data_IF_151767219013
#
_entry.id   IF_151767219013
#
_cell.length_a   1.000
_cell.length_b   1.000
_cell.length_c   1.000
_cell.angle_alpha   90.00
_cell.angle_beta   90.00
_cell.angle_gamma   90.00
#
_symmetry.space_group_name_H-M   'P 1'
#
loop_
_entity.id
_entity.type
_entity.pdbx_description
1 polymer ?
#
# COMPACT_ATOMS: atom_id res chain seq x y z
N UNK A 1 -23.65 35.53 -25.59
CA UNK A 1 -23.61 34.48 -26.45
C UNK A 1 -23.10 33.13 -25.80
N UNK A 2 -23.81 32.12 -25.51
CA UNK A 2 -23.37 31.11 -25.02
C UNK A 2 -22.85 30.20 -26.38
N UNK A 3 -21.47 29.45 -25.60
CA UNK A 3 -20.64 28.82 -26.21
C UNK A 3 -21.05 27.09 -26.99
N UNK A 4 -21.05 26.67 -27.30
CA UNK A 4 -21.56 25.18 -27.37
C UNK A 4 -20.44 24.19 -27.07
N UNK A 5 -20.58 23.40 -26.35
CA UNK A 5 -19.41 22.40 -25.75
C UNK A 5 -20.07 20.78 -26.22
N UNK A 6 -18.95 20.36 -27.13
CA UNK A 6 -19.22 19.56 -27.89
C UNK A 6 -18.45 18.39 -27.47
N UNK A 7 -18.46 17.29 -26.99
CA UNK A 7 -17.54 16.16 -26.84
C UNK A 7 -17.96 14.95 -28.05
N UNK A 8 -16.50 14.18 -27.69
CA UNK A 8 -16.08 13.76 -28.51
C UNK A 8 -15.91 12.09 -27.66
N UNK A 9 -15.44 11.16 -28.28
CA UNK A 9 -14.99 10.00 -27.33
C UNK A 9 -13.52 9.63 -27.94
N UNK A 10 -13.30 9.89 -29.34
CA UNK A 10 -12.28 9.62 -30.25
C UNK A 10 -11.69 10.61 -31.15
N UNK A 11 -10.67 10.90 -31.33
CA UNK A 11 -10.17 12.15 -32.38
C UNK A 11 -10.99 12.15 -34.00
N UNK A 12 -10.74 10.51 -34.29
CA UNK A 12 -10.77 10.44 -35.51
C UNK A 12 -13.12 10.84 -35.33
N UNK A 13 -13.59 10.37 -34.56
CA UNK A 13 -15.05 10.45 -33.87
C UNK A 13 -15.35 12.39 -34.21
N UNK A 14 -14.12 13.20 -33.60
CA UNK A 14 -14.43 14.40 -33.94
C UNK A 14 -14.18 15.11 -34.55
N UNK A 15 -12.77 14.49 -35.76
CA UNK A 15 -12.98 14.91 -37.27
C UNK A 15 -14.19 14.82 -38.16
N UNK A 16 -14.48 13.60 -38.25
CA UNK A 16 -15.53 13.13 -38.79
C UNK A 16 -16.98 13.94 -38.58
N UNK A 17 -17.22 14.30 -37.33
CA UNK A 17 -18.57 14.97 -36.86
C UNK A 17 -17.98 16.42 -37.61
N UNK A 18 -17.06 16.84 -37.00
CA UNK A 18 -16.68 18.33 -37.23
C UNK A 18 -16.40 18.63 -39.07
N UNK A 19 -16.18 18.28 -39.76
CA UNK A 19 -16.13 17.81 -40.67
C UNK A 19 -17.52 18.59 -41.51
N UNK A 20 -18.83 17.34 -41.03
CA UNK A 20 -20.32 17.24 -41.56
C UNK A 20 -20.67 18.70 -40.43
N UNK A 21 -19.89 19.00 -39.82
CA UNK A 21 -20.71 20.42 -39.23
C UNK A 21 -20.07 22.04 -39.68
N UNK A 22 -18.90 21.46 -40.55
CA UNK A 22 -18.25 23.02 -41.57
C UNK A 22 -18.80 22.78 -42.90
N UNK A 23 -19.32 21.79 -42.99
CA UNK A 23 -20.20 21.59 -44.62
C UNK A 23 -21.18 22.67 -44.60
N UNK A 24 -21.86 22.14 -43.17
CA UNK A 24 -23.67 22.39 -43.48
C UNK A 24 -22.91 24.38 -42.38
N UNK A 25 -22.23 24.83 -42.43
CA UNK A 25 -21.67 26.29 -43.01
C UNK A 25 -21.58 26.93 -44.45
N UNK A 26 -21.15 26.04 -45.16
CA UNK A 26 -21.56 26.20 -46.34
C UNK A 26 -22.93 26.70 -47.13
N UNK A 27 -23.24 28.03 -47.76
CA UNK A 27 -24.49 28.22 -48.25
C UNK A 27 -25.01 26.97 -49.24
N UNK A 28 -26.37 26.51 -48.79
CA UNK A 28 -26.98 25.88 -49.96
C UNK A 28 -27.13 26.65 -50.81
N UNK A 29 -27.25 26.30 -52.23
CA UNK A 29 -27.03 27.21 -53.48
C UNK A 29 -26.41 28.44 -53.78
N UNK A 30 -25.43 28.35 -54.89
CA UNK A 30 -25.07 29.54 -55.91
C UNK A 30 -26.01 30.57 -55.98
N UNK A 31 -26.31 31.39 -55.06
CA UNK A 31 -27.24 32.77 -55.40
C UNK A 31 -27.61 33.24 -54.20
N UNK A 32 -27.41 32.53 -52.79
CA UNK A 32 -27.77 33.19 -51.81
C UNK A 32 -26.97 33.36 -50.60
N UNK A 33 -26.51 34.39 -50.35
CA UNK A 33 -25.04 34.88 -49.11
C UNK A 33 -25.71 34.46 -47.58
N UNK A 34 -25.39 32.75 -47.82
CA UNK A 34 -25.11 32.07 -46.19
C UNK A 34 -24.14 32.52 -45.84
N UNK A 35 -24.94 33.13 -44.75
CA UNK A 35 -23.56 33.56 -43.32
C UNK A 35 -23.37 32.52 -42.93
N UNK A 36 -21.67 32.24 -42.83
CA UNK A 36 -21.44 31.43 -41.84
C UNK A 36 -21.85 31.52 -40.24
N UNK A 37 -22.19 30.32 -39.82
CA UNK A 37 -22.66 30.77 -37.95
C UNK A 37 -21.61 30.75 -36.84
N UNK A 38 -20.75 29.90 -37.57
CA UNK A 38 -19.73 30.21 -36.65
C UNK A 38 -18.41 30.92 -36.40
N UNK A 39 -18.46 31.77 -35.61
CA UNK A 39 -16.86 32.65 -35.08
C UNK A 39 -15.81 32.02 -35.08
N UNK A 40 -15.53 31.13 -34.31
CA UNK A 40 -14.01 30.52 -33.65
C UNK A 40 -15.19 28.83 -33.49
N UNK A 41 -13.86 28.10 -33.49
CA UNK A 41 -13.97 26.49 -33.34
C UNK A 41 -12.68 26.41 -32.32
N UNK A 42 -12.67 26.07 -30.97
CA UNK A 42 -11.33 25.77 -30.22
C UNK A 42 -11.69 24.08 -29.66
N UNK A 43 -10.49 23.29 -29.46
CA UNK A 43 -10.30 22.02 -28.91
C UNK A 43 -9.33 22.43 -27.25
N UNK A 44 -10.02 21.08 -27.05
CA UNK A 44 -9.74 21.03 -25.48
C UNK A 44 -9.75 19.82 -24.97
N UNK A 45 -9.07 18.89 -24.27
CA UNK A 45 -8.86 17.86 -23.76
C UNK A 45 -9.71 17.22 -21.93
N UNK A 46 -10.64 18.74 -22.17
CA UNK A 46 -11.70 18.57 -20.88
C UNK A 46 -12.68 19.64 -20.60
N UNK A 47 -14.17 19.40 -20.54
CA UNK A 47 -14.67 20.45 -20.31
C UNK A 47 -15.06 20.08 -18.69
N UNK A 48 -15.48 21.18 -17.66
CA UNK A 48 -15.89 21.13 -16.45
C UNK A 48 -15.56 19.49 -15.60
N UNK A 49 -14.01 19.64 -15.91
CA UNK A 49 -12.97 18.10 -15.27
C UNK A 49 -13.65 16.84 -16.43
N UNK A 50 -14.71 17.16 -16.84
CA UNK A 50 -14.84 15.34 -18.23
C UNK A 50 -13.40 15.95 -18.73
N UNK A 51 -12.96 14.10 -18.72
CA UNK A 51 -11.87 13.77 -19.98
C UNK A 51 -12.24 13.91 -21.32
N UNK A 52 -12.29 14.15 -22.23
CA UNK A 52 -12.78 13.96 -23.41
C UNK A 52 -12.11 15.16 -24.59
N UNK A 53 -11.98 14.67 -25.57
CA UNK A 53 -11.75 15.54 -27.26
C UNK A 53 -13.18 16.42 -27.45
N UNK A 54 -12.81 17.57 -26.57
CA UNK A 54 -13.87 18.54 -26.50
C UNK A 54 -13.58 19.64 -27.86
N UNK A 55 -14.86 19.75 -28.40
CA UNK A 55 -14.55 21.19 -29.01
C UNK A 55 -15.86 22.00 -28.29
N UNK A 56 -15.56 23.54 -28.65
CA UNK A 56 -15.86 24.88 -28.62
C UNK A 56 -16.18 25.56 -29.42
N UNK A 57 -17.51 25.55 -29.81
CA UNK A 57 -18.12 26.38 -31.28
C UNK A 57 -18.87 27.71 -30.55
N UNK A 58 -18.17 29.13 -31.12
CA UNK A 58 -18.44 30.27 -30.86
C UNK A 58 -19.24 30.45 -32.15
N UNK A 59 -20.50 30.68 -31.86
CA UNK A 59 -21.51 31.92 -32.94
C UNK A 59 -21.31 32.66 -33.03
N UNK A 60 -21.32 33.31 -34.22
CA UNK A 60 -21.02 35.00 -34.56
C UNK A 60 -22.40 35.60 -34.07
N UNK A 61 -22.08 36.73 -33.44
CA UNK A 61 -23.51 38.00 -32.72
C UNK A 61 -24.61 37.48 -33.98
N UNK A 62 -24.78 37.59 -34.75
CA UNK A 62 -25.86 37.13 -35.57
C UNK A 62 -25.99 35.98 -35.55
N UNK A 63 -26.24 34.69 -35.15
CA UNK A 63 -26.38 33.25 -34.48
C UNK A 63 -27.21 33.24 -33.47
N UNK A 64 -28.99 33.13 -33.70
CA UNK A 64 -29.70 32.83 -32.38
C UNK A 64 -28.69 31.62 -31.86
N UNK A 65 -28.35 31.28 -30.35
CA UNK A 65 -27.89 30.49 -29.62
C UNK A 65 -28.74 29.11 -29.82
N UNK A 66 -30.19 28.79 -29.66
CA UNK A 66 -31.13 27.80 -29.79
C UNK A 66 -30.93 27.59 -31.27
N UNK A 67 -30.33 28.04 -32.47
CA UNK A 67 -31.06 27.91 -34.18
C UNK A 67 -29.53 26.97 -34.32
N UNK A 68 -28.25 27.15 -33.50
CA UNK A 68 -27.18 27.08 -34.17
C UNK A 68 -27.09 25.31 -33.22
N UNK A 69 -27.68 25.30 -31.80
CA UNK A 69 -27.49 24.21 -31.24
C UNK A 69 -28.87 23.09 -31.86
N UNK A 70 -29.79 23.61 -32.59
CA UNK A 70 -30.81 22.68 -33.04
C UNK A 70 -30.30 22.25 -34.73
N UNK A 71 -29.10 22.47 -35.01
CA UNK A 71 -28.84 22.44 -36.06
C UNK A 71 -27.44 21.51 -35.87
N UNK A 72 -26.42 21.91 -34.93
CA UNK A 72 -25.62 20.82 -34.67
C UNK A 72 -26.26 19.23 -33.67
N UNK A 73 -27.44 19.79 -33.33
CA UNK A 73 -27.99 18.09 -32.46
C UNK A 73 -28.76 17.79 -33.90
N UNK A 74 -28.69 17.75 -35.18
CA UNK A 74 -29.00 17.29 -36.46
C UNK A 74 -27.72 16.44 -36.92
N UNK A 75 -26.87 16.55 -36.52
CA UNK A 75 -25.53 16.54 -36.59
C UNK A 75 -25.10 15.37 -35.83
N UNK A 76 -24.82 15.54 -34.56
CA UNK A 76 -24.57 15.17 -33.24
C UNK A 76 -25.11 15.00 -32.33
N UNK A 77 -25.32 13.65 -31.44
CA UNK A 77 -26.08 13.54 -30.60
C UNK A 77 -26.11 13.86 -29.76
N UNK A 78 -27.11 14.66 -29.02
CA UNK A 78 -27.87 15.41 -27.88
C UNK A 78 -27.08 15.04 -26.68
N UNK A 79 -26.91 13.73 -26.43
CA UNK A 79 -26.17 13.64 -25.19
C UNK A 79 -24.79 13.83 -25.48
N UNK A 80 -23.84 14.42 -26.32
CA UNK A 80 -22.76 14.84 -26.67
C UNK A 80 -22.51 16.39 -26.02
N UNK A 81 -23.73 17.01 -26.09
CA UNK A 81 -23.64 18.41 -26.12
C UNK A 81 -23.87 18.82 -24.77
N UNK A 82 -22.89 19.84 -24.48
CA UNK A 82 -23.20 20.41 -22.72
C UNK A 82 -23.10 19.65 -21.73
N UNK A 83 -24.06 20.03 -20.75
CA UNK A 83 -24.19 19.55 -19.45
C UNK A 83 -25.11 18.18 -19.76
N UNK A 84 -25.33 17.70 -20.69
CA UNK A 84 -25.87 16.79 -21.24
C UNK A 84 -24.73 15.13 -21.08
N UNK A 85 -23.50 15.73 -21.30
CA UNK A 85 -22.93 14.73 -21.30
C UNK A 85 -22.54 13.56 -19.87
N UNK A 86 -23.19 12.64 -20.01
CA UNK A 86 -22.95 11.61 -18.93
C UNK A 86 -21.85 11.82 -18.26
N UNK A 87 -21.96 12.05 -16.98
CA UNK A 87 -20.78 11.82 -15.79
C UNK A 87 -21.64 11.58 -14.76
N UNK A 88 -21.19 10.54 -14.09
CA UNK A 88 -22.18 10.42 -12.79
C UNK A 88 -21.20 10.94 -11.45
N UNK A 89 -22.33 11.42 -10.98
CA UNK A 89 -21.61 11.97 -9.35
C UNK A 89 -21.54 11.48 -8.59
N UNK A 90 -22.53 9.70 -8.32
CA UNK A 90 -22.82 9.19 -7.29
C UNK A 90 -23.77 8.54 -7.89
N UNK A 91 -23.82 6.92 -7.30
CA UNK A 91 -24.17 5.52 -7.54
C UNK A 91 -25.71 5.79 -7.97
N UNK A 92 -26.06 5.40 -9.20
CA UNK A 92 -27.62 5.13 -9.88
C UNK A 92 -27.30 3.12 -10.25
N UNK A 93 -28.43 3.15 -10.93
CA UNK A 93 -28.64 1.68 -11.56
C UNK A 93 -27.22 1.39 -12.06
N UNK A 94 -26.43 0.48 -11.75
CA UNK A 94 -25.20 -0.42 -12.42
C UNK A 94 -25.81 -0.63 -14.29
N UNK A 95 -26.59 -0.88 -14.56
CA UNK A 95 -27.60 -1.01 -16.01
C UNK A 95 -27.53 0.16 -16.36
N UNK A 96 -28.15 1.11 -15.72
CA UNK A 96 -28.86 2.56 -16.38
C UNK A 96 -26.78 2.99 -17.20
N UNK A 97 -26.03 2.85 -15.67
CA UNK A 97 -24.83 3.62 -15.91
C UNK A 97 -23.62 2.68 -16.93
N UNK A 98 -23.58 1.52 -17.10
CA UNK A 98 -23.43 0.96 -18.43
C UNK A 98 -23.95 1.58 -19.51
N UNK A 99 -25.54 1.28 -19.62
CA UNK A 99 -25.77 1.22 -21.01
C UNK A 99 -25.57 2.97 -21.88
N UNK A 100 -25.80 4.27 -20.66
CA UNK A 100 -25.17 5.57 -20.73
C UNK A 100 -23.62 5.48 -21.05
N UNK A 101 -22.68 4.83 -20.40
CA UNK A 101 -21.30 4.51 -21.03
C UNK A 101 -21.04 4.54 -21.99
N UNK A 102 -21.76 3.00 -22.73
CA UNK A 102 -22.02 2.50 -24.14
C UNK A 102 -22.34 3.21 -25.10
N UNK A 103 -23.61 4.14 -24.74
CA UNK A 103 -23.77 5.17 -25.92
C UNK A 103 -22.53 6.37 -25.57
N UNK A 104 -22.60 7.23 -24.69
CA UNK A 104 -21.48 7.68 -24.65
C UNK A 104 -20.28 7.40 -25.68
N UNK A 105 -19.35 6.56 -25.18
CA UNK A 105 -18.00 6.32 -25.93
C UNK A 105 -18.17 5.21 -26.89
N UNK A 106 -19.90 5.01 -27.32
CA UNK A 106 -19.57 3.88 -28.60
C UNK A 106 -18.92 2.71 -28.52
N UNK A 107 -18.56 2.06 -27.34
CA UNK A 107 -17.96 0.86 -27.07
C UNK A 107 -18.07 -0.31 -27.54
N UNK A 108 -19.77 -0.48 -27.91
CA UNK A 108 -20.20 -1.48 -28.04
C UNK A 108 -19.66 -1.80 -29.69
N UNK A 109 -19.34 -0.35 -30.56
CA UNK A 109 -18.99 -0.43 -31.95
C UNK A 109 -17.67 -0.27 -32.16
N UNK A 110 -16.61 0.14 -31.56
CA UNK A 110 -15.29 0.56 -31.32
C UNK A 110 -14.55 -0.61 -31.21
N UNK A 111 -13.36 -0.75 -31.80
CA UNK A 111 -12.48 -1.83 -31.71
C UNK A 111 -12.08 -2.26 -30.26
N UNK A 112 -11.33 -2.83 -29.96
CA UNK A 112 -10.61 -3.13 -28.81
C UNK A 112 -9.57 -2.15 -28.33
N UNK A 113 -8.77 -2.13 -29.30
CA UNK A 113 -7.73 -1.22 -29.09
C UNK A 113 -7.86 0.34 -29.45
N UNK A 114 -9.14 0.63 -29.97
CA UNK A 114 -9.93 2.36 -29.91
C UNK A 114 -9.01 3.30 -28.73
N UNK A 115 -9.19 4.64 -28.62
CA UNK A 115 -8.51 5.51 -27.74
C UNK A 115 -9.92 5.73 -27.21
N UNK A 116 -11.09 5.92 -27.33
CA UNK A 116 -12.55 5.56 -26.37
C UNK A 116 -12.22 4.95 -25.40
N UNK A 117 -11.26 3.37 -25.66
CA UNK A 117 -11.60 3.11 -24.13
C UNK A 117 -9.92 3.15 -23.30
N UNK A 118 -9.46 4.17 -23.64
CA UNK A 118 -8.33 5.06 -23.52
C UNK A 118 -8.87 5.91 -22.05
N UNK A 119 -9.71 6.75 -23.04
CA UNK A 119 -10.45 7.86 -23.05
C UNK A 119 -11.58 7.50 -21.45
N UNK A 120 -12.53 6.17 -21.48
CA UNK A 120 -13.43 6.06 -20.52
C UNK A 120 -12.46 5.30 -19.71
N UNK A 121 -10.95 4.43 -19.49
CA UNK A 121 -10.45 4.38 -18.49
C UNK A 121 -10.03 5.63 -17.43
N UNK A 122 -9.71 6.80 -18.03
CA UNK A 122 -9.02 7.93 -17.99
C UNK A 122 -10.14 8.30 -16.83
N UNK A 123 -11.97 8.03 -17.23
CA UNK A 123 -12.58 8.88 -16.32
C UNK A 123 -13.28 7.84 -15.24
N UNK A 124 -12.64 6.40 -15.57
CA UNK A 124 -12.66 5.83 -13.94
C UNK A 124 -11.49 5.86 -12.94
N UNK A 125 -10.30 6.04 -13.63
CA UNK A 125 -9.15 7.17 -12.70
C UNK A 125 -9.88 7.97 -11.87
N UNK A 126 -10.65 9.19 -12.72
CA UNK A 126 -11.14 10.51 -12.56
C UNK A 126 -12.11 10.09 -11.34
N UNK A 127 -13.35 8.93 -11.54
CA UNK A 127 -14.01 8.47 -10.39
C UNK A 127 -13.73 8.10 -8.94
N UNK A 128 -12.71 6.86 -8.92
CA UNK A 128 -11.84 7.00 -7.71
C UNK A 128 -10.81 8.02 -7.54
N UNK A 129 -9.74 8.86 -7.86
CA UNK A 129 -9.10 9.77 -7.73
C UNK A 129 -10.52 11.15 -6.47
N UNK A 130 -11.70 10.82 -7.07
CA UNK A 130 -12.76 11.84 -6.66
C UNK A 130 -13.27 11.25 -5.65
N UNK A 131 -13.17 10.34 -4.58
CA UNK A 131 -13.93 9.14 -4.12
C UNK A 131 -14.96 8.29 -4.17
N UNK A 132 -15.23 8.64 -5.70
CA UNK A 132 -16.34 7.62 -5.75
C UNK A 132 -16.21 6.33 -6.45
N UNK A 133 -15.84 6.12 -5.53
CA UNK A 133 -15.35 4.11 -5.88
C UNK A 133 -16.18 3.37 -6.35
N UNK A 134 -17.07 3.28 -6.04
CA UNK A 134 -18.19 2.55 -6.24
C UNK A 134 -18.74 2.99 -7.98
N UNK A 135 -18.82 3.93 -8.19
CA UNK A 135 -18.84 4.34 -9.51
C UNK A 135 -18.11 3.86 -10.20
N UNK A 136 -16.51 4.21 -9.83
CA UNK A 136 -15.40 3.50 -10.49
C UNK A 136 -15.66 1.97 -10.57
N UNK A 137 -15.75 1.47 -10.13
CA UNK A 137 -15.69 -0.11 -9.75
C UNK A 137 -17.23 -0.41 -10.77
N UNK A 138 -18.21 -0.15 -10.84
CA UNK A 138 -18.99 -0.28 -12.23
C UNK A 138 -18.49 -0.38 -13.74
N UNK A 139 -17.90 1.02 -13.83
CA UNK A 139 -16.77 1.08 -14.83
C UNK A 139 -15.75 0.23 -15.36
N UNK A 140 -14.92 -0.05 -14.09
CA UNK A 140 -14.06 -0.85 -13.94
C UNK A 140 -14.76 -2.60 -14.81
N UNK A 141 -15.58 -3.13 -14.11
CA UNK A 141 -16.07 -4.45 -13.92
C UNK A 141 -16.86 -4.46 -15.66
N UNK A 142 -17.26 -3.23 -15.83
CA UNK A 142 -17.70 -3.32 -17.29
C UNK A 142 -15.76 -3.41 -18.43
N UNK A 143 -14.92 -2.81 -17.98
CA UNK A 143 -13.90 -3.03 -19.13
C UNK A 143 -13.26 -4.51 -18.88
N UNK A 144 -13.25 -4.83 -17.58
CA UNK A 144 -13.21 -6.32 -16.92
C UNK A 144 -13.74 -7.60 -17.98
N UNK A 145 -14.81 -7.15 -17.98
CA UNK A 145 -15.60 -8.18 -18.30
C UNK A 145 -15.62 -7.97 -20.11
N UNK A 146 -15.38 -7.08 -20.78
CA UNK A 146 -15.55 -6.69 -22.11
C UNK A 146 -14.12 -6.58 -23.18
N UNK A 147 -13.32 -5.78 -22.29
CA UNK A 147 -11.96 -5.33 -22.64
C UNK A 147 -11.27 -6.05 -21.31
N UNK A 148 -10.87 -7.52 -21.04
CA UNK A 148 -9.76 -7.14 -20.48
C UNK A 148 -8.35 -7.28 -21.01
N UNK A 149 -8.07 -7.32 -22.26
CA UNK A 149 -6.86 -7.66 -23.23
C UNK A 149 -6.61 -5.71 -22.91
N UNK A 150 -7.43 -5.00 -22.99
CA UNK A 150 -6.82 -3.54 -23.03
C UNK A 150 -6.55 -3.38 -21.50
N UNK A 151 -6.61 -3.97 -20.25
CA UNK A 151 -6.36 -3.72 -18.92
C UNK A 151 -5.16 -4.39 -19.30
N UNK A 152 -4.29 -5.52 -19.66
CA UNK A 152 -3.18 -6.34 -19.75
C UNK A 152 -2.32 -5.76 -20.64
N UNK A 153 -2.64 -5.17 -21.56
CA UNK A 153 -1.55 -4.86 -22.74
C UNK A 153 -1.03 -3.64 -22.41
N UNK A 154 -2.09 -2.57 -21.52
CA UNK A 154 -1.50 -1.20 -21.04
C UNK A 154 -1.01 -1.53 -19.47
N UNK A 155 -0.87 -2.53 -19.08
CA UNK A 155 -0.31 -2.87 -17.43
C UNK A 155 -1.41 -1.68 -16.42
N UNK A 156 -2.78 -1.71 -17.11
CA UNK A 156 -4.07 -1.13 -16.24
C UNK A 156 -4.64 -1.51 -15.43
N UNK A 157 -3.94 -2.95 -14.66
CA UNK A 157 -4.60 -4.18 -13.81
C UNK A 157 -4.28 -3.02 -12.27
N UNK A 158 -3.07 -2.24 -12.12
CA UNK A 158 -2.56 -1.87 -10.93
C UNK A 158 -4.26 -1.05 -9.89
N UNK A 159 -5.05 -0.76 -11.21
CA UNK A 159 -6.13 0.21 -10.40
C UNK A 159 -7.03 -0.92 -9.53
N UNK A 160 -7.07 -2.19 -9.77
CA UNK A 160 -7.78 -3.45 -8.44
C UNK A 160 -7.00 -3.28 -7.35
N UNK A 161 -5.78 -3.20 -7.77
CA UNK A 161 -4.67 -2.62 -6.05
C UNK A 161 -5.18 -1.57 -5.43
N UNK A 162 -4.76 -0.55 -5.86
CA UNK A 162 -5.64 0.98 -5.62
C UNK A 162 -6.83 1.06 -5.31
N UNK A 163 -8.09 0.57 -5.75
CA UNK A 163 -9.09 -0.14 -4.62
C UNK A 163 -9.15 -1.34 -3.86
N UNK A 164 -8.27 -2.55 -3.78
CA UNK A 164 -7.86 -2.79 -2.67
C UNK A 164 -7.47 -2.47 -1.81
N UNK A 165 -6.50 -1.55 -1.76
CA UNK A 165 -6.07 -1.13 -0.44
C UNK A 165 -7.05 -0.04 -0.22
N UNK A 166 -7.89 0.81 -1.17
CA UNK A 166 -9.09 1.64 -0.51
C UNK A 166 -10.26 1.02 0.68
N UNK A 167 -10.11 -0.18 -0.20
CA UNK A 167 -10.87 -1.63 0.85
C UNK A 167 -10.77 -2.07 2.04
N UNK A 168 -9.51 -2.13 2.11
CA UNK A 168 -8.71 -2.43 3.20
C UNK A 168 -8.21 -1.56 4.65
N UNK A 169 -8.28 -0.01 4.32
CA UNK A 169 -8.52 0.92 5.07
C UNK A 169 -10.00 1.41 5.29
N UNK A 170 -10.72 0.94 4.85
CA UNK A 170 -11.96 1.07 5.08
C UNK A 170 -12.51 -0.63 5.81
N UNK A 171 -11.85 -1.37 6.29
CA UNK A 171 -11.82 -2.51 6.52
C UNK A 171 -12.62 -3.66 6.21
N UNK A 172 -13.01 -3.63 4.82
CA UNK A 172 -13.95 -4.52 3.89
C UNK A 172 -13.07 -5.26 2.99
N UNK A 173 -12.63 -6.29 3.98
CA UNK A 173 -11.80 -7.31 3.88
C UNK A 173 -12.03 -8.49 2.54
N UNK A 174 -13.31 -8.39 2.10
CA UNK A 174 -13.70 -9.22 1.22
C UNK A 174 -13.87 -8.36 -0.23
N UNK A 175 -14.31 -7.23 -0.63
CA UNK A 175 -13.96 -6.37 -1.27
C UNK A 175 -12.47 -6.23 -1.82
N UNK A 176 -11.82 -6.06 -0.73
CA UNK A 176 -10.77 -5.87 -1.05
C UNK A 176 -9.48 -7.01 -1.66
N UNK A 177 -9.89 -8.29 -1.37
CA UNK A 177 -9.11 -9.59 -1.66
C UNK A 177 -9.96 -10.08 -3.21
N UNK A 178 -11.26 -9.09 -3.43
CA UNK A 178 -11.71 -9.62 -4.37
C UNK A 178 -11.29 -9.16 -5.55
N UNK A 179 -10.67 -7.29 -5.25
CA UNK A 179 -9.70 -6.69 -6.48
C UNK A 179 -8.31 -7.48 -6.69
N UNK A 180 -7.72 -7.99 -5.82
CA UNK A 180 -6.72 -8.05 -5.77
C UNK A 180 -6.18 -9.79 -6.38
N UNK A 181 -7.94 -10.52 -6.28
CA UNK A 181 -8.26 -11.85 -7.08
C UNK A 181 -8.21 -11.24 -8.86
N UNK A 182 -8.90 -10.09 -9.21
CA UNK A 182 -9.49 -9.54 -10.56
C UNK A 182 -7.84 -9.33 -11.12
N UNK A 183 -7.02 -8.37 -10.12
CA UNK A 183 -5.70 -8.00 -10.60
C UNK A 183 -4.59 -9.25 -11.17
N UNK A 184 -4.89 -10.26 -10.17
CA UNK A 184 -4.26 -12.01 -10.38
C UNK A 184 -4.38 -12.53 -12.04
N UNK A 185 -6.21 -12.67 -12.03
CA UNK A 185 -6.53 -13.06 -13.26
C UNK A 185 -6.09 -12.59 -14.34
N UNK A 186 -5.90 -11.25 -14.70
CA UNK A 186 -5.17 -10.13 -15.50
C UNK A 186 -3.82 -10.55 -15.89
N UNK A 187 -2.85 -11.57 -14.50
CA UNK A 187 -1.58 -11.95 -14.99
C UNK A 187 -1.03 -13.44 -14.37
N UNK A 188 -1.88 -14.34 -15.05
CA UNK A 188 -2.10 -15.47 -14.48
C UNK A 188 -0.53 -15.75 -15.04
N UNK A 189 0.36 -15.41 -15.16
CA UNK A 189 1.69 -16.13 -15.25
C UNK A 189 3.08 -15.14 -14.68
N UNK A 190 2.11 -13.80 -13.71
CA UNK A 190 3.45 -13.30 -12.85
C UNK A 190 3.14 -13.77 -11.33
N UNK A 191 4.35 -13.60 -10.67
CA UNK A 191 4.25 -14.04 -9.58
C UNK A 191 3.59 -12.58 -8.43
N UNK A 192 3.92 -11.74 -8.81
CA UNK A 192 3.42 -10.37 -8.31
C UNK A 192 2.44 -10.11 -7.40
N UNK A 193 1.30 -10.47 -8.24
CA UNK A 193 -0.22 -10.61 -8.02
C UNK A 193 -0.45 -11.33 -6.64
N UNK A 194 -0.04 -12.76 -6.72
CA UNK A 194 0.14 -13.88 -5.29
C UNK A 194 0.73 -12.89 -4.68
N UNK A 195 2.09 -12.30 -4.49
CA UNK A 195 2.73 -11.51 -3.01
C UNK A 195 1.79 -10.59 -2.93
N UNK A 196 1.29 -9.39 -3.52
CA UNK A 196 0.34 -8.27 -3.51
C UNK A 196 -0.68 -9.05 -2.16
N UNK A 197 -1.79 -9.80 -3.04
CA UNK A 197 -2.33 -10.88 -2.13
C UNK A 197 -2.10 -11.54 -1.12
N UNK A 198 -1.05 -12.56 -0.78
CA UNK A 198 -0.75 -13.20 0.12
C UNK A 198 -0.04 -11.80 1.51
N UNK A 199 0.70 -10.72 0.98
CA UNK A 199 0.44 -9.58 2.17
C UNK A 199 -0.12 -9.39 2.32
N UNK A 200 -1.30 -9.35 1.52
CA UNK A 200 -2.58 -8.27 2.49
C UNK A 200 -3.08 -9.24 3.56
N UNK A 201 -3.23 -10.90 2.82
CA UNK A 201 -3.89 -11.57 3.84
C UNK A 201 -2.99 -11.79 5.28
N UNK A 202 -2.09 -12.10 5.20
CA UNK A 202 -0.56 -12.24 6.39
C UNK A 202 -0.98 -10.70 7.21
N UNK A 203 -1.15 -9.75 6.56
CA UNK A 203 -1.13 -8.08 7.24
C UNK A 203 -2.85 -8.20 8.00
N UNK A 204 -3.80 -8.72 7.48
CA UNK A 204 -5.23 -8.78 8.03
C UNK A 204 -5.26 -10.08 8.84
N UNK A 205 -4.41 -10.58 9.10
CA UNK A 205 -4.00 -12.01 10.04
C UNK A 205 -4.95 -13.32 9.13
N UNK A 206 -5.46 -13.23 8.07
CA UNK A 206 -5.29 -14.41 7.34
C UNK A 206 -4.51 -15.21 7.01
N UNK A 207 -3.53 -15.57 7.89
CA UNK A 207 -2.49 -16.51 7.66
C UNK A 207 -2.94 -17.79 7.20
N UNK A 208 -3.86 -18.72 7.21
CA UNK A 208 -4.00 -19.65 6.74
C UNK A 208 -4.53 -19.70 5.08
N UNK A 209 -5.07 -18.56 4.87
CA UNK A 209 -5.11 -18.22 3.35
C UNK A 209 -3.77 -18.13 2.66
N UNK A 210 -3.22 -17.11 3.31
CA UNK A 210 -1.73 -16.83 2.82
C UNK A 210 -1.09 -17.78 2.07
N UNK A 211 -0.79 -18.93 2.74
CA UNK A 211 -0.16 -20.08 2.27
C UNK A 211 -0.55 -20.75 1.15
N UNK A 212 -2.12 -20.93 1.13
CA UNK A 212 -2.21 -21.30 -0.28
C UNK A 212 -2.46 -20.70 -1.60
N UNK A 213 -1.92 -19.41 -1.34
CA UNK A 213 -1.78 -17.85 -2.54
C UNK A 213 -0.24 -18.09 -2.43
N UNK A 214 0.54 -18.38 -1.80
CA UNK A 214 2.15 -17.82 -1.63
C UNK A 214 2.62 -19.60 -2.52
N UNK A 215 2.21 -20.50 -2.36
CA UNK A 215 2.27 -21.96 -2.60
C UNK A 215 1.96 -21.17 -4.43
N UNK A 216 0.68 -21.32 -4.50
CA UNK A 216 0.65 -20.77 -6.42
C UNK A 216 1.60 -20.27 -6.79
N UNK A 217 1.68 -18.88 -6.28
CA UNK A 217 2.99 -17.75 -6.70
C UNK A 217 4.13 -18.74 -6.62
N UNK A 218 4.32 -19.76 -5.84
CA UNK A 218 5.62 -19.96 -5.94
C UNK A 218 6.05 -20.95 -7.12
N UNK A 219 4.40 -21.55 -7.59
CA UNK A 219 4.46 -22.52 -8.82
C UNK A 219 4.86 -22.12 -9.95
N UNK A 220 4.58 -20.65 -10.00
CA UNK A 220 4.68 -19.82 -10.80
C UNK A 220 6.46 -19.20 -11.10
N UNK A 221 6.66 -18.92 -10.19
CA UNK A 221 7.72 -18.32 -9.72
C UNK A 221 8.45 -19.13 -8.64
N UNK A 222 9.61 -20.00 -8.43
CA UNK A 222 9.89 -20.76 -7.46
C UNK A 222 11.14 -20.70 -6.87
N UNK A 223 11.67 -19.05 -7.30
CA UNK A 223 12.82 -18.52 -6.71
C UNK A 223 12.90 -17.17 -6.10
N UNK A 224 10.99 -16.45 -6.27
CA UNK A 224 10.58 -15.61 -5.36
C UNK A 224 11.08 -15.90 -4.04
N UNK A 225 11.98 -14.99 -3.79
CA UNK A 225 12.31 -14.91 -2.09
C UNK A 225 11.19 -13.73 -1.30
N UNK A 226 10.46 -13.04 -2.23
CA UNK A 226 9.19 -12.43 -1.31
C UNK A 226 8.33 -13.18 -0.76
N UNK A 227 7.86 -14.39 -1.95
CA UNK A 227 6.86 -15.03 -1.58
C UNK A 227 6.92 -16.21 -0.59
N UNK A 228 8.52 -16.65 -0.75
CA UNK A 228 8.76 -17.52 -0.04
C UNK A 228 9.24 -17.08 1.38
N UNK A 229 9.08 -15.64 1.56
CA UNK A 229 9.27 -15.18 2.55
C UNK A 229 7.81 -15.38 3.48
N UNK A 230 7.62 -14.69 2.54
CA UNK A 230 5.92 -15.04 3.21
C UNK A 230 4.61 -16.24 3.55
N UNK A 231 5.55 -17.24 2.78
CA UNK A 231 4.86 -18.41 2.77
C UNK A 231 5.58 -18.60 4.17
N UNK A 232 6.66 -18.65 4.48
CA UNK A 232 7.34 -18.66 6.36
C UNK A 232 6.50 -17.93 7.08
N UNK A 233 6.61 -16.55 7.10
CA UNK A 233 5.74 -15.69 7.74
C UNK A 233 4.30 -16.11 7.97
N UNK A 234 3.26 -16.69 7.13
CA UNK A 234 2.17 -17.29 7.32
C UNK A 234 2.45 -18.57 8.15
N UNK A 235 3.35 -19.88 7.81
CA UNK A 235 3.47 -20.52 8.63
C UNK A 235 3.88 -20.28 10.09
N UNK A 236 4.13 -19.28 10.37
CA UNK A 236 5.10 -19.03 11.91
C UNK A 236 3.62 -18.56 12.43
N UNK A 237 2.65 -17.47 11.77
CA UNK A 237 2.12 -17.32 12.67
C UNK A 237 0.79 -17.85 12.81
N UNK A 238 0.75 -18.86 12.26
CA UNK A 238 0.10 -20.32 12.14
C UNK A 238 0.19 -21.02 12.87
N UNK A 239 1.67 -21.51 13.65
CA UNK A 239 2.09 -21.80 14.63
C UNK A 239 3.13 -23.44 14.03
N UNK A 240 2.74 -23.33 13.06
CA UNK A 240 3.24 -24.64 11.95
C UNK A 240 4.40 -24.82 12.09
N UNK A 241 5.30 -24.79 13.00
CA UNK A 241 6.91 -24.15 13.50
C UNK A 241 7.69 -25.58 12.67
N UNK A 242 6.94 -26.80 12.60
CA UNK A 242 7.55 -28.03 11.96
C UNK A 242 7.95 -27.29 10.58
N UNK A 243 6.73 -27.25 10.06
CA UNK A 243 6.45 -27.29 8.49
C UNK A 243 7.51 -25.94 7.86
N UNK A 244 7.25 -25.05 8.83
CA UNK A 244 8.64 -23.84 8.18
C UNK A 244 9.62 -24.39 8.70
N UNK A 245 10.58 -25.10 9.65
CA UNK A 245 11.82 -25.63 9.65
C UNK A 245 12.16 -26.31 8.70
N UNK A 246 10.90 -27.40 8.13
CA UNK A 246 11.38 -28.18 6.84
C UNK A 246 11.46 -27.46 5.66
N UNK A 247 11.03 -26.30 5.40
CA UNK A 247 10.94 -25.39 4.27
C UNK A 247 12.22 -24.99 4.17
N UNK A 248 12.70 -24.45 5.51
CA UNK A 248 13.92 -23.43 5.80
C UNK A 248 15.00 -24.48 5.42
N UNK A 249 15.18 -25.59 5.49
CA UNK A 249 16.11 -26.75 5.78
C UNK A 249 16.11 -27.17 4.19
N UNK A 250 14.88 -27.11 3.45
CA UNK A 250 14.94 -27.34 2.03
C UNK A 250 16.07 -25.89 1.52
N UNK A 251 15.57 -24.65 1.65
CA UNK A 251 15.86 -23.59 1.38
C UNK A 251 17.48 -23.53 1.83
N UNK A 252 17.97 -23.77 2.73
CA UNK A 252 19.57 -24.15 3.14
C UNK A 252 19.94 -24.86 2.30
N UNK A 253 19.50 -25.97 2.29
CA UNK A 253 20.17 -27.25 0.95
C UNK A 253 19.90 -26.96 -0.26
N UNK A 254 19.24 -26.37 -1.03
CA UNK A 254 18.90 -25.22 -2.10
C UNK A 254 20.74 -24.08 -2.78
N UNK A 255 20.72 -23.44 -1.13
CA UNK A 255 21.46 -22.30 -1.32
C UNK A 255 21.44 -21.87 0.21
N UNK A 256 22.70 -22.55 0.71
CA UNK A 256 23.55 -22.28 1.91
C UNK A 256 24.14 -20.62 1.91
N UNK A 257 24.00 -20.07 1.14
CA UNK A 257 24.54 -18.45 1.18
C UNK A 257 23.70 -17.43 1.06
N UNK A 258 22.38 -17.98 1.55
CA UNK A 258 21.31 -16.70 1.63
C UNK A 258 21.67 -16.77 3.68
N UNK A 259 22.24 -15.24 4.00
CA UNK A 259 21.95 -15.60 5.49
C UNK A 259 20.76 -14.91 5.87
N UNK A 260 19.92 -14.69 4.97
CA UNK A 260 18.17 -14.56 5.79
C UNK A 260 17.25 -15.98 6.29
N UNK A 261 18.40 -17.02 5.43
CA UNK A 261 17.53 -18.28 5.88
C UNK A 261 18.15 -18.87 6.66
N UNK A 262 19.30 -18.63 7.30
CA UNK A 262 19.70 -18.76 8.82
C UNK A 262 19.54 -18.39 9.74
N UNK A 263 19.12 -16.52 9.39
CA UNK A 263 18.32 -15.74 10.44
C UNK A 263 17.32 -16.72 10.88
N UNK A 264 16.25 -16.62 9.87
CA UNK A 264 15.20 -17.03 10.28
C UNK A 264 15.23 -18.80 10.66
N UNK A 265 15.70 -19.30 10.21
CA UNK A 265 15.86 -20.59 10.92
C UNK A 265 15.98 -20.52 12.49
N UNK A 266 17.26 -19.43 12.77
CA UNK A 266 17.42 -19.21 14.21
C UNK A 266 16.27 -18.60 14.90
N UNK A 267 15.19 -17.92 14.07
CA UNK A 267 14.13 -17.05 14.89
C UNK A 267 12.98 -18.30 15.13
N UNK A 268 13.11 -19.39 14.38
CA UNK A 268 12.17 -20.62 14.45
C UNK A 268 12.74 -21.44 15.87
N UNK A 269 13.60 -21.53 15.82
CA UNK A 269 14.73 -22.38 17.14
C UNK A 269 14.75 -21.63 18.46
N UNK A 270 14.75 -20.22 18.36
CA UNK A 270 14.33 -19.01 19.26
C UNK A 270 12.87 -19.59 19.87
N UNK A 271 12.05 -19.20 18.51
CA UNK A 271 10.41 -19.70 19.17
C UNK A 271 10.17 -20.99 20.20
N UNK A 272 11.29 -22.17 19.77
CA UNK A 272 11.23 -23.59 20.44
C UNK A 272 11.55 -23.71 21.57
N UNK A 273 12.58 -22.47 21.96
CA UNK A 273 13.27 -22.32 23.64
C UNK A 273 14.94 -23.08 23.36
N UNK A 274 15.10 -23.94 21.89
CA UNK A 274 16.31 -23.69 21.37
C UNK A 274 17.43 -22.92 21.60
N UNK A 275 17.86 -22.09 22.23
CA UNK A 275 18.81 -20.75 22.03
C UNK A 275 20.11 -21.13 21.68
N UNK A 276 20.88 -22.01 22.00
CA UNK A 276 22.21 -22.79 21.62
C UNK A 276 22.14 -23.21 20.23
N UNK A 277 20.83 -23.66 19.56
CA UNK A 277 21.10 -23.52 18.40
C UNK A 277 21.01 -22.89 17.43
N UNK A 278 19.72 -21.83 17.90
CA UNK A 278 19.62 -20.62 17.31
C UNK A 278 20.70 -19.73 16.97
N UNK A 279 21.41 -19.42 18.30
CA UNK A 279 22.84 -19.04 18.42
C UNK A 279 23.97 -19.26 16.92
N UNK A 280 23.75 -20.42 17.16
CA UNK A 280 24.13 -21.41 15.67
C UNK A 280 24.31 -20.73 14.58
N UNK A 281 22.83 -20.62 14.47
CA UNK A 281 22.29 -20.60 13.26
C UNK A 281 22.66 -18.95 12.88
N UNK A 282 22.41 -18.16 13.48
CA UNK A 282 23.00 -16.39 13.63
C UNK A 282 23.96 -15.89 13.30
N UNK A 283 25.26 -16.95 14.18
CA UNK A 283 26.47 -16.96 13.89
C UNK A 283 26.74 -17.14 12.58
N UNK A 284 26.15 -18.46 11.74
CA UNK A 284 26.58 -19.06 10.64
C UNK A 284 26.28 -18.16 9.69
N UNK A 285 24.86 -17.33 9.72
CA UNK A 285 24.60 -16.15 8.77
C UNK A 285 25.19 -14.72 8.78
N UNK A 286 25.83 -13.87 10.19
CA UNK A 286 26.95 -13.79 10.11
C UNK A 286 28.42 -13.93 9.22
N UNK A 287 28.49 -15.46 9.00
CA UNK A 287 29.34 -15.74 8.89
C UNK A 287 29.99 -15.63 7.24
N UNK A 288 28.40 -15.77 6.65
CA UNK A 288 28.51 -16.22 5.17
C UNK A 288 28.55 -14.72 4.41
N UNK A 289 28.54 -13.30 4.77
CA UNK A 289 28.86 -12.05 4.46
C UNK A 289 28.13 -12.45 3.22
N UNK A 290 26.83 -12.75 2.93
CA UNK A 290 25.85 -12.29 1.41
C UNK A 290 25.56 -11.04 1.70
N UNK A 291 25.07 -10.82 0.60
CA UNK A 291 24.71 -8.72 0.21
C UNK A 291 23.43 -8.93 0.89
N UNK A 292 22.01 -9.92 1.29
CA UNK A 292 21.47 -9.36 2.27
C UNK A 292 21.66 -9.65 4.17
N UNK A 293 23.18 -9.63 3.97
CA UNK A 293 23.12 -9.68 5.70
C UNK A 293 23.13 -8.19 6.20
N UNK A 294 23.95 -7.02 5.31
CA UNK A 294 23.52 -5.54 5.90
C UNK A 294 22.33 -5.32 6.11
N UNK A 295 21.37 -5.80 5.61
CA UNK A 295 20.17 -5.14 5.60
C UNK A 295 19.24 -5.97 7.27
N UNK A 296 20.14 -7.32 7.55
CA UNK A 296 19.03 -7.64 8.54
C UNK A 296 20.71 -7.95 9.93
N UNK A 297 21.36 -7.33 9.89
CA UNK A 297 22.44 -7.70 10.71
C UNK A 297 22.30 -7.43 12.10
N UNK A 298 21.56 -5.73 12.32
CA UNK A 298 20.94 -5.14 13.37
C UNK A 298 20.36 -6.24 13.80
N UNK A 299 19.27 -6.78 13.22
CA UNK A 299 18.43 -7.95 14.17
C UNK A 299 18.99 -9.46 14.07
N UNK A 300 19.84 -9.62 13.33
CA UNK A 300 20.98 -10.49 13.81
C UNK A 300 21.38 -10.15 15.40
N UNK A 301 22.07 -8.97 15.67
CA UNK A 301 22.45 -8.68 16.56
C UNK A 301 21.80 -8.72 17.49
N UNK A 302 20.74 -8.71 17.65
CA UNK A 302 19.14 -8.17 18.20
C UNK A 302 19.24 -9.61 19.12
N UNK A 303 18.97 -10.71 18.27
CA UNK A 303 18.53 -11.75 18.50
C UNK A 303 19.89 -12.76 19.01
N UNK A 304 20.94 -12.39 18.99
CA UNK A 304 22.15 -13.19 19.28
C UNK A 304 22.33 -12.61 21.00
N UNK A 305 21.85 -11.02 21.19
CA UNK A 305 22.16 -10.33 22.47
C UNK A 305 20.56 -11.27 23.17
N UNK A 306 19.63 -11.41 23.02
CA UNK A 306 18.19 -11.93 23.58
C UNK A 306 18.74 -13.66 23.87
N UNK A 307 19.05 -14.25 22.94
CA UNK A 307 19.41 -15.76 23.19
C UNK A 307 20.49 -15.74 24.39
N UNK A 308 21.70 -15.22 24.06
CA UNK A 308 23.19 -15.09 25.37
C UNK A 308 22.53 -14.60 26.62
N UNK A 309 21.10 -13.56 26.76
CA UNK A 309 20.85 -13.17 27.76
C UNK A 309 19.61 -14.28 28.60
N UNK A 310 19.28 -14.93 27.78
CA UNK A 310 18.32 -16.14 28.10
C UNK A 310 19.62 -17.46 28.70
N UNK A 311 20.43 -17.60 28.13
CA UNK A 311 21.67 -18.28 28.32
C UNK A 311 22.24 -17.83 29.77
N UNK A 312 21.86 -16.95 30.05
CA UNK A 312 22.71 -16.08 31.46
C UNK A 312 23.71 -15.43 31.13
N UNK A 313 24.51 -16.32 29.58
CA UNK A 313 25.73 -15.35 29.14
C UNK A 313 25.64 -13.90 29.00
N UNK A 314 25.80 -13.01 29.80
CA UNK A 314 25.42 -11.75 30.33
C UNK A 314 26.34 -10.99 29.19
N UNK A 315 27.80 -11.07 29.43
CA UNK A 315 29.03 -10.40 29.20
C UNK A 315 28.76 -10.73 27.37
N UNK A 316 27.85 -11.76 26.99
CA UNK A 316 28.02 -12.10 25.21
C UNK A 316 26.94 -11.20 24.61
N UNK A 317 25.70 -11.23 25.51
CA UNK A 317 24.46 -10.12 25.30
C UNK A 317 24.53 -8.40 25.28
N UNK A 318 25.64 -8.23 26.21
CA UNK A 318 26.07 -6.86 26.11
C UNK A 318 27.18 -6.32 25.01
N UNK A 319 28.00 -7.43 24.54
CA UNK A 319 28.89 -7.28 23.34
C UNK A 319 27.75 -7.13 22.38
N UNK A 320 26.86 -8.11 22.14
CA UNK A 320 25.91 -8.06 20.85
C UNK A 320 25.11 -6.85 20.53
N UNK A 321 24.47 -6.30 22.15
CA UNK A 321 23.64 -4.81 21.94
C UNK A 321 24.58 -3.91 21.43
N UNK A 322 25.72 -4.11 21.95
CA UNK A 322 27.08 -3.34 21.56
C UNK A 322 27.50 -2.85 20.40
N UNK A 323 27.53 -4.15 19.37
CA UNK A 323 27.41 -4.09 18.15
C UNK A 323 26.50 -3.63 17.54
N UNK A 324 25.56 -3.57 17.61
CA UNK A 324 23.85 -3.27 17.03
C UNK A 324 24.05 -1.88 17.10
N UNK A 325 24.55 -1.43 18.51
CA UNK A 325 24.75 0.37 18.71
C UNK A 325 26.00 1.17 17.85
N UNK A 326 26.88 0.47 17.02
CA UNK A 326 27.50 0.62 15.83
C UNK A 326 26.84 1.14 14.60
N UNK A 327 25.92 0.63 14.55
CA UNK A 327 25.30 0.75 13.10
C UNK A 327 24.11 1.30 13.24
N UNK A 328 23.09 1.13 14.47
CA UNK A 328 22.16 2.09 14.91
C UNK A 328 22.30 2.92 16.02
N UNK A 329 23.11 3.95 16.55
CA UNK A 329 23.76 4.68 17.42
C UNK A 329 22.27 5.06 18.22
N UNK A 330 21.24 4.59 17.66
CA UNK A 330 19.61 5.35 18.61
C UNK A 330 18.95 4.53 18.43
N UNK A 331 18.79 3.29 18.61
CA UNK A 331 18.09 2.12 18.76
C UNK A 331 17.76 1.87 19.89
N UNK A 332 16.46 2.91 20.06
CA UNK A 332 15.72 2.17 20.84
C UNK A 332 15.86 0.76 22.09
N UNK A 333 16.08 -0.32 21.33
CA UNK A 333 15.63 -1.58 22.03
C UNK A 333 17.13 -2.00 22.56
N UNK A 334 17.92 -1.68 21.96
CA UNK A 334 19.49 -1.93 22.43
C UNK A 334 19.65 -1.04 23.29
N UNK A 335 19.98 0.36 23.58
CA UNK A 335 19.92 1.36 24.59
C UNK A 335 18.96 0.29 25.90
N UNK A 336 17.20 -0.01 25.65
CA UNK A 336 16.67 -0.38 26.90
C UNK A 336 17.46 -1.51 27.47
N UNK A 337 17.82 -2.34 26.54
CA UNK A 337 18.64 -3.89 26.80
C UNK A 337 19.92 -3.88 27.68
N UNK A 338 20.88 -2.37 27.20
CA UNK A 338 21.50 -2.24 27.54
C UNK A 338 21.85 -1.97 29.42
N UNK A 339 21.10 -0.89 29.36
CA UNK A 339 20.62 -0.26 30.74
C UNK A 339 19.98 -1.56 31.58
N UNK A 340 19.24 -2.31 30.83
CA UNK A 340 18.56 -3.77 31.71
C UNK A 340 19.73 -4.70 32.27
N UNK A 341 21.03 -4.80 31.35
CA UNK A 341 21.85 -5.75 31.19
C UNK A 341 22.35 -5.40 32.65
N UNK A 342 23.03 -3.86 32.69
CA UNK A 342 23.62 -3.37 33.26
C UNK A 342 23.39 -3.01 34.63
N UNK A 343 21.94 -2.79 35.00
CA UNK A 343 21.25 -2.25 36.16
C UNK A 343 20.76 -3.77 37.05
N UNK A 344 20.26 -4.28 35.96
CA UNK A 344 19.53 -5.60 36.88
C UNK A 344 20.53 -6.76 37.08
N UNK A 345 21.00 -7.22 36.02
CA UNK A 345 22.10 -8.38 36.23
C UNK A 345 23.57 -8.58 36.67
N UNK A 346 23.71 -6.88 36.35
CA UNK A 346 25.19 -6.52 36.75
C UNK A 346 25.49 -5.53 38.16
N UNK A 347 24.37 -4.69 38.29
CA UNK A 347 24.35 -3.47 39.14
C UNK A 347 25.17 -2.43 39.37
N UNK A 348 25.84 -2.12 37.93
CA UNK A 348 26.51 -1.22 37.48
C UNK A 348 25.57 0.00 37.29
N UNK A 349 25.09 0.66 37.84
CA UNK A 349 23.81 1.58 38.08
C UNK A 349 24.21 2.80 36.95
N UNK A 350 25.32 3.53 37.36
CA UNK A 350 25.82 4.76 36.62
C UNK A 350 25.98 4.37 35.41
N UNK A 351 26.75 2.98 34.98
CA UNK A 351 26.51 3.02 33.30
C UNK A 351 24.86 2.20 32.69
N UNK A 352 24.02 1.79 33.51
CA UNK A 352 22.76 1.75 33.29
C UNK A 352 22.27 2.87 33.12
N UNK A 353 22.24 3.77 34.17
CA UNK A 353 21.32 5.36 34.25
C UNK A 353 21.89 5.99 32.83
N UNK A 354 23.28 6.03 32.41
CA UNK A 354 23.65 6.81 30.73
C UNK A 354 22.84 6.27 29.73
N UNK A 355 22.21 4.68 29.57
CA UNK A 355 21.85 4.49 28.70
C UNK A 355 20.48 4.23 28.87
N UNK A 356 19.69 4.54 29.37
CA UNK A 356 18.39 4.60 30.01
C UNK A 356 18.17 6.32 29.87
N UNK A 357 19.12 7.16 30.43
CA UNK A 357 19.00 8.71 29.75
C UNK A 357 19.52 8.63 28.57
N UNK A 358 20.11 8.43 28.02
CA UNK A 358 20.28 8.40 26.33
C UNK A 358 18.65 8.32 25.80
N UNK A 359 18.12 6.67 26.23
CA UNK A 359 16.47 5.94 25.50
C UNK A 359 15.96 7.41 25.77
N UNK A 360 15.96 7.76 26.77
CA UNK A 360 14.64 9.00 27.58
C UNK A 360 14.68 10.05 26.21
N UNK A 361 16.36 10.68 26.15
CA UNK A 361 16.58 11.64 25.41
C UNK A 361 16.04 11.69 23.85
N UNK A 362 16.68 10.57 23.40
CA UNK A 362 16.39 10.20 22.02
C UNK A 362 14.42 10.13 22.28
N UNK A 363 13.76 9.35 22.91
CA UNK A 363 12.68 9.02 22.81
C UNK A 363 11.67 9.29 23.92
N UNK A 364 11.02 10.37 24.65
CA UNK A 364 10.50 10.69 25.23
C UNK A 364 9.21 10.20 25.32
N UNK A 365 8.72 9.91 24.45
CA UNK A 365 7.54 8.56 24.07
C UNK A 365 7.52 6.98 25.03
N UNK A 366 8.82 6.83 25.14
CA UNK A 366 9.17 5.43 25.40
C UNK A 366 8.84 5.17 26.44
N UNK A 367 7.74 4.83 27.10
CA UNK A 367 7.08 4.22 28.63
C UNK A 367 8.09 3.21 28.81
N UNK A 368 8.77 1.73 28.34
CA UNK A 368 9.65 1.28 29.29
C UNK A 368 11.21 1.69 29.84
N UNK A 369 11.41 2.86 28.80
CA UNK A 369 12.70 3.52 28.86
C UNK A 369 12.45 4.36 30.46
N UNK A 370 11.60 4.81 30.75
CA UNK A 370 10.81 5.77 31.84
C UNK A 370 10.83 4.23 33.20
N UNK A 371 10.42 3.73 32.95
CA UNK A 371 10.28 2.45 33.59
C UNK A 371 11.58 2.40 34.24
N UNK A 372 12.17 2.05 33.08
CA UNK A 372 13.88 0.95 33.94
C UNK A 372 14.92 2.64 34.39
N UNK A 373 14.67 3.87 33.77
CA UNK A 373 15.28 4.78 34.37
C UNK A 373 14.80 5.04 35.93
N UNK A 374 13.66 5.35 36.01
CA UNK A 374 12.50 5.10 37.15
C UNK A 374 13.23 4.07 38.29
N UNK A 375 13.34 3.08 37.31
CA UNK A 375 13.87 1.37 38.36
C UNK A 375 15.41 1.66 39.03
N UNK A 376 16.41 2.89 38.12
CA UNK A 376 17.67 3.21 38.15
C UNK A 376 17.92 4.10 39.82
N UNK A 377 17.07 5.15 39.14
CA UNK A 377 17.09 5.93 40.45
C UNK A 377 16.56 5.54 42.16
N UNK A 378 15.22 4.34 41.70
CA UNK A 378 14.80 3.88 42.57
C UNK A 378 16.16 3.03 43.37
N UNK A 379 17.13 2.49 42.73
CA UNK A 379 17.60 1.59 43.53
C UNK A 379 19.26 2.59 44.14
N UNK A 380 19.12 3.68 43.19
CA UNK A 380 20.05 4.75 43.39
C UNK A 380 19.81 5.72 44.39
N UNK A 381 18.71 5.20 45.17
CA UNK A 381 17.80 5.89 46.10
C UNK A 381 18.05 8.11 45.78
N UNK A 382 17.32 8.27 44.60
CA UNK A 382 16.91 9.17 44.18
C UNK A 382 15.64 9.31 43.86
N UNK A 383 14.81 8.89 45.26
CA UNK A 383 13.48 8.84 44.83
C UNK A 383 12.50 9.82 44.22
N UNK A 384 12.93 11.12 44.33
CA UNK A 384 12.04 12.28 43.49
C UNK A 384 12.33 12.29 41.68
N UNK A 385 13.40 11.66 41.63
CA UNK A 385 13.56 11.61 40.02
C UNK A 385 12.91 10.44 39.30
N UNK A 386 13.43 9.26 40.57
CA UNK A 386 12.34 8.01 40.49
C UNK A 386 10.55 8.28 40.58
N UNK A 387 10.21 8.79 41.02
CA UNK A 387 8.91 9.42 41.06
C UNK A 387 8.47 9.85 39.61
N UNK A 388 9.11 10.65 39.58
CA UNK A 388 8.98 11.44 38.22
C UNK A 388 8.50 10.55 36.90
N UNK A 389 10.12 9.36 36.56
CA UNK A 389 10.15 8.85 35.52
C UNK A 389 8.73 7.35 35.84
N UNK A 390 8.55 7.22 36.88
CA UNK A 390 7.46 5.70 37.10
C UNK A 390 6.45 6.43 36.98
N UNK A 391 6.12 7.61 37.05
CA UNK A 391 4.89 8.29 37.16
C UNK A 391 4.29 8.44 35.31
N UNK A 392 5.44 9.12 34.98
CA UNK A 392 5.60 9.41 33.57
C UNK A 392 5.23 7.82 32.79
N UNK A 393 5.97 6.74 33.11
CA UNK A 393 6.01 5.64 32.72
C UNK A 393 4.76 4.97 32.06
N UNK A 394 4.01 5.24 34.11
CA UNK A 394 2.55 4.58 33.87
C UNK A 394 1.35 5.25 33.04
N UNK A 395 2.18 6.77 32.75
CA UNK A 395 1.23 7.45 31.33
C UNK A 395 1.32 6.68 29.82
N UNK A 396 2.47 6.64 29.72
CA UNK A 396 2.73 6.28 28.38
C UNK A 396 2.72 4.53 28.27
N UNK A 397 2.28 3.75 29.17
CA UNK A 397 2.38 2.18 29.22
C UNK A 397 1.43 1.63 30.26
N UNK A 398 0.05 2.34 30.13
CA UNK A 398 -0.97 2.00 31.50
C UNK A 398 -1.36 0.73 31.75
N UNK A 399 -0.62 -0.33 30.90
CA UNK A 399 -1.51 -2.02 31.19
C UNK A 399 -0.14 -2.64 31.56
N UNK A 400 0.92 -1.64 31.54
CA UNK A 400 2.04 -2.66 32.21
C UNK A 400 2.65 -3.03 33.56
N UNK A 401 2.18 -3.82 34.23
CA UNK A 401 2.11 -4.07 35.72
C UNK A 401 3.69 -3.69 36.23
N UNK A 402 4.79 -3.73 35.38
CA UNK A 402 6.16 -4.08 36.08
C UNK A 402 6.26 -2.52 36.66
N UNK A 403 5.43 -1.22 36.20
CA UNK A 403 5.24 0.09 36.12
C UNK A 403 4.77 0.19 37.59
N UNK A 404 2.93 -0.67 37.85
CA UNK A 404 2.90 -0.11 38.88
C UNK A 404 3.73 -0.78 40.12
N UNK A 405 4.01 -2.04 40.06
CA UNK A 405 4.72 -3.05 41.33
C UNK A 405 6.74 -1.85 41.30
N UNK A 406 6.71 -1.49 40.59
CA UNK A 406 7.93 -0.43 40.94
C UNK A 406 7.80 0.94 41.86
N UNK A 407 6.27 1.25 41.75
CA UNK A 407 5.37 2.71 42.44
C UNK A 407 5.03 1.93 43.70
N UNK A 408 4.46 0.91 43.51
CA UNK A 408 4.27 0.51 45.33
C UNK A 408 5.66 0.38 45.80
N UNK A 409 6.65 -0.07 45.63
CA UNK A 409 7.88 -0.45 46.04
C UNK A 409 8.47 1.31 46.70
N UNK A 410 8.49 1.74 45.36
CA UNK A 410 8.79 3.21 45.93
C UNK A 410 8.20 3.96 47.43
N UNK A 411 7.12 3.97 47.10
CA UNK A 411 6.00 4.45 48.17
C UNK A 411 6.12 3.86 49.48
N UNK A 412 6.46 2.36 49.77
CA UNK A 412 7.00 1.53 50.55
C UNK A 412 8.39 2.02 50.97
N UNK A 413 9.33 2.69 50.82
CA UNK A 413 10.41 2.60 51.14
C UNK A 413 10.22 4.33 51.64
N UNK A 414 9.48 5.37 51.23
CA UNK A 414 9.31 6.84 51.26
C UNK A 414 8.32 7.02 52.45
N UNK A 415 7.77 6.02 52.83
CA UNK A 415 6.86 5.95 54.42
C UNK A 415 7.73 5.43 55.37
#
# INVERSE_FOLDING_TARGET
>A
MHKLYVFFPTEQLRDDYMEKVLDMQLPEEKGKSGEKRLQKIQYRKSYKGIPGFWVLLYPRPSTRDEDLQKDIEKIIPSYWIGDRVFFPKQLASRKQMVELWIEKYRLASVSHDSSAWKLFFREVQLHFRQGRVDVAEVALRYIYKYNPYFLKKYKRYYIFEDIAYYYEAKGDLIKSLKHLKAQALLQPESSEAYLNMSSFLILNGLSEEAIGICKDGLKINPQDQYLSNNLLAAYLNEGYLDTAMEYLNEKIEENPRISMNWKLKGDILYELDRHEEAIGCYQRAIRIRSQDLEEIKTDIYYSLAICYQHLGQIRKAIRYNKQLLKYDTEDPAALLNLSKLFGEDLKQYTIAQRYAEQLVSLHPENGYGHHNLGLIYLYTRRFDKAKWHLYRARKLVPNYQPVYDAIEELNRIHD
#
